data_IF_296234190979
#
_entry.id   IF_296234190979
#
_cell.length_a   1.000
_cell.length_b   1.000
_cell.length_c   1.000
_cell.angle_alpha   90.00
_cell.angle_beta   90.00
_cell.angle_gamma   90.00
#
_symmetry.space_group_name_H-M   'P 1'
#
loop_
_entity.id
_entity.type
_entity.pdbx_description
1 polymer ?
#
# COMPACT_ATOMS: atom_id res chain seq x y z
N UNK A 1 -2.84 -24.05 -17.14
CA UNK A 1 -3.07 -22.50 -17.31
C UNK A 1 -1.81 -21.66 -16.54
N UNK A 2 -1.04 -20.85 -17.29
CA UNK A 2 0.09 -19.96 -16.67
C UNK A 2 -0.41 -19.31 -15.29
N UNK A 3 0.09 -19.53 -14.01
CA UNK A 3 -0.26 -18.52 -13.09
C UNK A 3 0.33 -16.71 -13.73
N UNK A 4 -0.70 -16.19 -13.52
CA UNK A 4 -0.28 -15.08 -14.04
C UNK A 4 0.30 -14.23 -12.89
N UNK A 5 1.32 -14.17 -12.38
CA UNK A 5 1.98 -13.45 -11.01
C UNK A 5 2.08 -12.12 -11.79
N UNK A 6 1.94 -11.07 -11.01
CA UNK A 6 1.87 -9.79 -10.73
C UNK A 6 2.95 -9.19 -9.87
N UNK A 7 4.10 -8.41 -10.20
CA UNK A 7 4.43 -7.66 -9.15
C UNK A 7 4.20 -6.74 -8.26
N UNK A 8 3.97 -7.09 -7.31
CA UNK A 8 3.29 -5.74 -6.13
C UNK A 8 4.31 -5.45 -5.45
N UNK A 9 3.90 -4.30 -4.87
CA UNK A 9 5.07 -3.09 -4.12
C UNK A 9 3.86 -2.12 -3.02
N UNK A 10 4.12 -2.76 -1.60
CA UNK A 10 3.43 -2.42 -1.12
C UNK A 10 4.45 -1.59 0.08
N UNK A 11 3.76 -0.01 0.29
CA UNK A 11 4.25 0.74 1.04
C UNK A 11 3.73 0.96 2.16
N UNK A 12 4.31 0.82 3.29
CA UNK A 12 3.19 1.14 4.80
C UNK A 12 4.00 2.37 5.37
N UNK A 13 2.90 3.13 5.55
CA UNK A 13 3.34 4.67 5.94
C UNK A 13 2.46 5.03 7.22
N UNK A 14 3.12 5.09 8.35
CA UNK A 14 2.21 5.79 9.79
C UNK A 14 2.46 7.15 9.90
N UNK A 15 1.47 7.77 10.29
CA UNK A 15 1.55 9.17 10.24
C UNK A 15 2.51 9.59 11.52
N UNK A 16 2.79 10.99 11.75
CA UNK A 16 3.41 11.61 13.01
C UNK A 16 2.21 11.54 14.02
N UNK A 17 2.51 11.80 14.93
CA UNK A 17 1.86 11.35 16.15
C UNK A 17 1.12 12.76 16.18
N UNK A 18 1.36 13.71 15.80
CA UNK A 18 0.81 15.18 16.11
C UNK A 18 -0.51 15.36 15.04
N UNK A 19 -0.51 14.36 13.86
CA UNK A 19 -1.39 14.48 13.07
C UNK A 19 -2.65 13.68 13.25
N UNK A 20 -4.37 13.87 13.23
CA UNK A 20 -5.32 13.46 13.23
C UNK A 20 -5.11 12.43 12.02
N UNK A 21 -6.40 11.14 12.17
CA UNK A 21 -6.47 10.50 11.37
C UNK A 21 -7.56 10.46 10.13
N UNK A 22 -8.43 11.70 10.46
CA UNK A 22 -9.04 12.72 9.85
C UNK A 22 -7.45 13.90 8.58
N UNK A 23 -7.03 14.51 9.44
CA UNK A 23 -6.34 15.14 9.02
C UNK A 23 -5.43 14.70 7.89
N UNK A 24 -4.77 13.33 8.10
CA UNK A 24 -3.85 12.25 7.63
C UNK A 24 -4.76 12.00 6.32
N UNK A 25 -5.95 11.32 6.06
CA UNK A 25 -6.74 10.79 5.05
C UNK A 25 -7.24 12.21 4.17
N UNK A 26 -7.47 13.28 5.31
CA UNK A 26 -8.00 14.81 3.36
C UNK A 26 -6.18 14.91 3.03
N UNK A 27 -5.46 14.68 3.49
CA UNK A 27 -4.40 15.20 2.92
C UNK A 27 -3.40 13.90 2.27
N UNK A 28 -3.67 12.63 2.39
CA UNK A 28 -3.76 11.41 1.16
C UNK A 28 -4.37 11.79 0.61
N UNK A 29 -5.56 11.85 -0.10
CA UNK A 29 -6.86 12.41 -1.05
C UNK A 29 -6.31 13.42 -1.72
N UNK A 30 -6.49 14.70 -0.87
CA UNK A 30 -5.65 16.31 -1.78
C UNK A 30 -4.78 16.52 -2.57
N UNK A 31 -3.66 15.91 -1.25
CA UNK A 31 -2.44 16.07 -1.53
C UNK A 31 -0.99 14.87 -2.06
N UNK A 32 -1.26 14.23 -1.64
CA UNK A 32 -0.51 12.81 -1.75
C UNK A 32 -0.36 12.42 -2.93
N UNK A 33 -1.88 11.20 -3.09
CA UNK A 33 -2.24 10.73 -4.22
C UNK A 33 -2.17 11.83 -5.58
N UNK A 34 -2.80 13.01 -5.49
CA UNK A 34 -2.15 13.62 -6.70
C UNK A 34 -1.07 14.29 -7.09
N UNK A 35 0.07 14.00 -6.33
CA UNK A 35 1.55 14.27 -6.63
C UNK A 35 2.04 12.55 -7.41
N UNK A 36 1.60 11.59 -6.55
CA UNK A 36 1.96 10.61 -6.99
C UNK A 36 1.64 9.88 -7.97
N UNK A 37 0.45 10.19 -8.13
CA UNK A 37 -0.33 9.66 -9.49
C UNK A 37 0.38 10.12 -10.93
N UNK A 38 0.60 10.81 -10.62
CA UNK A 38 1.46 11.42 -12.20
C UNK A 38 2.38 11.28 -12.25
N UNK A 39 3.05 10.61 -12.24
CA UNK A 39 4.78 9.72 -11.24
C UNK A 39 4.61 8.76 -11.76
N UNK A 40 3.85 7.83 -11.12
CA UNK A 40 3.32 6.34 -11.23
C UNK A 40 2.92 6.48 -12.74
N UNK A 41 2.22 6.92 -12.96
CA UNK A 41 1.14 6.95 -14.40
C UNK A 41 2.54 6.95 -15.26
N UNK A 42 3.53 8.07 -15.30
CA UNK A 42 4.25 7.78 -16.38
C UNK A 42 4.82 7.01 -16.39
N UNK A 43 5.41 5.97 -15.73
CA UNK A 43 6.16 4.40 -15.37
C UNK A 43 5.42 3.39 -15.83
N UNK A 44 3.86 3.68 -16.59
CA UNK A 44 3.51 2.81 -16.71
C UNK A 44 3.12 1.54 -15.54
N UNK A 45 2.98 2.09 -14.55
CA UNK A 45 2.26 0.95 -13.29
C UNK A 45 0.66 0.45 -13.95
N UNK A 46 0.55 -0.63 -13.85
CA UNK A 46 -0.66 -1.40 -14.10
C UNK A 46 -2.06 -0.91 -13.03
N UNK A 47 -1.69 -0.58 -11.85
CA UNK A 47 -2.28 -0.57 -10.81
C UNK A 47 -1.78 0.50 -9.91
N UNK A 48 -2.55 0.78 -9.19
CA UNK A 48 -2.48 2.03 -8.24
C UNK A 48 -3.35 2.45 -7.10
N UNK A 49 -3.02 1.63 -5.75
CA UNK A 49 -4.39 1.82 -4.66
C UNK A 49 -3.62 2.69 -3.52
N UNK A 50 -4.75 3.23 -2.70
CA UNK A 50 -4.33 3.48 -1.63
C UNK A 50 -4.86 2.80 -0.92
N UNK A 51 -5.08 2.12 0.82
CA UNK A 51 -5.57 1.57 1.79
C UNK A 51 -5.15 2.52 2.96
N UNK A 52 -6.18 3.22 3.40
CA UNK A 52 -6.11 3.83 4.27
C UNK A 52 -6.39 3.43 5.76
N UNK A 53 -6.44 3.49 6.71
CA UNK A 53 -6.09 2.22 8.06
C UNK A 53 -6.25 3.52 8.96
N UNK A 54 -7.02 3.90 9.79
CA UNK A 54 -7.55 5.17 10.70
C UNK A 54 -7.30 3.90 12.04
N UNK A 55 -6.54 4.92 12.87
CA UNK A 55 -6.22 4.72 14.40
C UNK A 55 -7.47 3.26 14.96
N UNK A 56 -8.47 3.45 14.38
CA UNK A 56 -9.85 3.15 15.49
C UNK A 56 -10.11 1.38 14.72
N UNK A 57 -9.75 1.34 13.65
CA UNK A 57 -9.75 0.22 13.49
C UNK A 57 -8.92 -1.14 13.89
N UNK A 58 -7.47 -0.79 14.16
CA UNK A 58 -6.52 -1.58 14.88
C UNK A 58 -7.13 -1.55 16.37
N UNK A 59 -8.25 -0.61 17.13
CA UNK A 59 -8.97 -1.03 18.18
C UNK A 59 -10.43 -1.51 18.02
N UNK A 60 -10.89 -1.60 17.28
CA UNK A 60 -11.85 -2.41 17.24
C UNK A 60 -12.36 -3.76 16.75
N UNK A 61 -10.76 -4.18 15.64
CA UNK A 61 -10.35 -5.49 14.96
C UNK A 61 -9.18 -6.52 15.91
N UNK A 62 -8.97 -5.79 16.40
CA UNK A 62 -7.50 -5.48 17.35
C UNK A 62 -8.02 -7.02 18.37
N UNK A 63 -9.07 -6.98 19.35
CA UNK A 63 -9.73 -8.14 20.24
C UNK A 63 -9.84 -9.65 19.39
N UNK A 64 -10.36 -8.91 18.35
CA UNK A 64 -10.91 -10.35 17.57
C UNK A 64 -9.64 -10.55 16.66
N UNK A 65 -8.98 -10.18 16.50
CA UNK A 65 -7.83 -11.28 15.87
C UNK A 65 -6.48 -11.49 17.01
N UNK A 66 -6.45 -11.01 18.10
CA UNK A 66 -6.17 -11.98 19.28
C UNK A 66 -6.50 -12.69 19.58
N UNK A 67 -8.23 -12.79 19.81
CA UNK A 67 -8.96 -14.36 20.33
C UNK A 67 -8.99 -15.14 18.90
N UNK A 68 -8.74 -15.14 17.95
CA UNK A 68 -9.03 -16.13 16.54
C UNK A 68 -7.84 -16.17 16.13
N UNK A 69 -6.74 -15.65 16.35
CA UNK A 69 -5.40 -15.67 16.03
C UNK A 69 -4.03 -15.36 16.80
N UNK A 70 -4.35 -16.05 18.26
CA UNK A 70 -3.21 -15.62 19.24
C UNK A 70 -1.77 -15.54 18.51
N UNK A 71 -1.07 -14.05 18.99
CA UNK A 71 -0.11 -13.69 18.41
C UNK A 71 -0.04 -13.56 17.08
N UNK A 72 -1.05 -12.94 16.18
CA UNK A 72 -0.80 -12.53 15.00
C UNK A 72 -1.11 -10.95 15.35
N UNK A 73 -0.44 -9.51 14.69
CA UNK A 73 -0.44 -8.88 14.88
C UNK A 73 -1.52 -8.14 13.69
N UNK A 74 -2.41 -6.61 14.10
CA UNK A 74 -2.34 -6.22 12.55
C UNK A 74 -1.48 -5.07 12.06
N UNK A 75 -1.38 -5.23 10.50
CA UNK A 75 -0.77 -3.93 10.64
C UNK A 75 -1.20 -2.58 10.53
N UNK A 76 -0.31 -1.62 10.74
CA UNK A 76 -1.29 -0.57 11.73
C UNK A 76 -0.72 0.85 11.14
N UNK A 77 0.03 0.74 9.85
CA UNK A 77 0.35 1.66 8.82
C UNK A 77 -1.04 2.04 8.56
N UNK A 78 -1.36 3.94 8.70
CA UNK A 78 -2.04 4.78 8.70
C UNK A 78 -2.59 4.65 6.72
N UNK A 79 -1.79 4.32 5.91
CA UNK A 79 -1.69 4.52 4.60
C UNK A 79 -0.67 3.19 3.75
N UNK A 80 -1.57 2.39 3.54
CA UNK A 80 -0.79 1.19 2.20
C UNK A 80 -0.37 1.65 1.36
N UNK A 81 0.30 2.53 0.49
CA UNK A 81 0.03 2.26 -1.11
C UNK A 81 0.66 1.14 -1.34
N UNK A 82 -0.12 1.02 -2.60
CA UNK A 82 0.34 -0.04 -3.18
C UNK A 82 0.68 -0.02 -5.11
N UNK A 83 1.38 -0.36 -5.44
CA UNK A 83 1.42 -0.09 -6.98
C UNK A 83 1.42 -2.16 -7.75
N UNK A 84 1.38 -2.00 -9.55
CA UNK A 84 1.62 -3.04 -9.93
C UNK A 84 2.33 -3.00 -10.60
N UNK A 85 3.37 -3.58 -11.01
CA UNK A 85 3.98 -3.72 -11.92
C UNK A 85 4.66 -5.12 -12.74
N UNK A 86 5.18 -5.22 -13.24
CA UNK A 86 5.31 -6.21 -14.32
C UNK A 86 6.62 -6.78 -13.80
N UNK A 87 7.59 -5.92 -13.60
CA UNK A 87 9.49 -6.51 -13.19
C UNK A 87 9.98 -5.48 -12.11
N UNK A 88 11.07 -5.77 -11.54
CA UNK A 88 11.38 -5.09 -10.29
C UNK A 88 12.38 -3.63 -10.81
N UNK A 89 12.51 -4.01 -12.22
CA UNK A 89 13.67 -2.87 -13.16
C UNK A 89 12.17 -1.71 -13.06
N UNK A 90 11.19 -1.95 -13.82
CA UNK A 90 9.69 -0.78 -13.53
C UNK A 90 10.03 0.13 -11.99
N UNK A 91 9.86 -1.06 -10.96
CA UNK A 91 10.19 -0.34 -9.87
C UNK A 91 11.19 0.41 -9.51
N UNK A 92 12.31 0.17 -10.07
CA UNK A 92 14.02 1.05 -9.67
C UNK A 92 13.47 2.05 -10.55
N UNK A 93 12.94 2.33 -11.79
CA UNK A 93 12.94 3.62 -12.88
C UNK A 93 11.95 4.25 -11.86
N UNK A 94 11.35 4.07 -11.45
CA UNK A 94 10.12 5.10 -10.24
C UNK A 94 10.99 5.66 -9.33
N UNK A 95 11.96 5.02 -8.51
CA UNK A 95 12.81 5.42 -7.66
C UNK A 95 13.87 6.11 -8.46
N UNK A 96 14.08 5.66 -9.04
CA UNK A 96 15.54 6.50 -10.39
C UNK A 96 14.71 7.78 -11.01
N UNK A 97 13.89 8.07 -10.88
CA UNK A 97 13.04 9.74 -11.31
C UNK A 97 13.35 10.50 -10.78
N UNK A 98 14.06 11.50 -11.47
CA UNK A 98 14.61 12.94 -11.02
C UNK A 98 13.02 14.00 -10.32
N UNK A 99 12.15 13.12 -10.74
CA UNK A 99 10.81 13.83 -9.26
C UNK A 99 10.35 13.09 -8.54
N UNK A 100 11.44 11.67 -8.39
CA UNK A 100 10.90 11.13 -7.20
C UNK A 100 10.96 11.81 -6.11
N UNK A 101 11.90 12.74 -5.51
CA UNK A 101 11.97 13.15 -4.57
C UNK A 101 11.11 14.81 -3.87
N UNK A 102 10.59 14.94 -5.14
CA UNK A 102 9.93 16.35 -5.17
C UNK A 102 8.59 16.33 -4.71
N UNK A 103 8.18 15.02 -5.40
CA UNK A 103 6.71 14.19 -6.05
C UNK A 103 6.21 13.70 -4.95
N UNK A 104 7.51 12.61 -4.16
CA UNK A 104 7.02 11.67 -3.22
C UNK A 104 8.02 12.06 -2.00
N UNK A 105 9.22 12.14 -1.29
CA UNK A 105 9.70 12.18 -0.32
C UNK A 105 8.90 13.63 0.18
N UNK A 106 9.68 14.75 -0.54
CA UNK A 106 9.12 16.17 0.30
C UNK A 106 8.02 16.32 0.34
N UNK A 107 6.58 15.67 -0.12
CA UNK A 107 5.18 16.02 -0.21
C UNK A 107 5.14 15.25 1.50
N UNK A 108 5.74 14.11 1.93
CA UNK A 108 5.99 13.27 2.80
C UNK A 108 5.71 14.11 4.50
N UNK A 109 7.03 14.92 3.92
CA UNK A 109 7.74 15.64 5.12
C UNK A 109 6.42 16.40 6.12
N UNK A 110 6.17 16.87 7.49
CA UNK A 110 5.00 16.95 7.97
C UNK A 110 4.22 16.16 8.31
N UNK A 111 3.83 14.82 7.82
CA UNK A 111 2.64 14.31 7.92
C UNK A 111 2.96 12.62 8.32
N UNK A 112 4.13 12.12 7.69
CA UNK A 112 4.05 10.64 7.96
C UNK A 112 5.68 10.31 8.61
N UNK A 113 5.81 9.76 9.57
CA UNK A 113 6.72 9.38 10.23
C UNK A 113 7.94 8.07 9.51
N UNK A 114 8.85 8.77 8.73
CA UNK A 114 10.02 8.10 7.98
C UNK A 114 10.56 7.10 8.83
N UNK A 115 11.07 6.99 10.00
CA UNK A 115 11.82 5.95 10.83
C UNK A 115 10.72 4.71 10.79
N UNK A 116 9.32 4.67 10.51
CA UNK A 116 8.33 3.62 10.57
C UNK A 116 8.26 2.97 9.12
N UNK A 117 8.57 3.74 8.62
CA UNK A 117 8.37 3.25 6.80
C UNK A 117 8.95 1.76 6.95
N UNK A 118 8.11 0.93 6.23
CA UNK A 118 8.14 -0.35 5.48
C UNK A 118 7.96 -0.25 3.71
N UNK A 119 8.43 -1.44 3.72
CA UNK A 119 8.29 -2.09 1.60
C UNK A 119 8.23 -3.41 1.84
N UNK A 120 7.11 -3.83 1.43
CA UNK A 120 7.41 -4.86 0.60
C UNK A 120 7.05 -5.56 -0.89
N UNK A 121 7.91 -6.27 -1.35
CA UNK A 121 7.53 -6.85 -2.46
C UNK A 121 7.64 -8.28 -2.88
N UNK A 122 6.53 -9.17 -3.43
CA UNK A 122 6.31 -9.78 -4.32
C UNK A 122 5.31 -10.16 -5.19
N UNK A 123 5.22 -11.49 -5.65
CA UNK A 123 4.05 -11.84 -6.55
C UNK A 123 2.85 -11.76 -5.85
N UNK A 124 1.72 -11.22 -6.48
CA UNK A 124 0.35 -11.44 -6.09
C UNK A 124 0.16 -12.28 -7.25
N UNK A 125 -0.95 -13.18 -6.44
CA UNK A 125 -1.65 -14.28 -7.78
C UNK A 125 -3.01 -14.34 -6.80
N UNK A 126 -3.91 -13.87 -7.62
CA UNK A 126 -5.45 -13.88 -7.39
C UNK A 126 -6.17 -15.62 -7.74
N UNK A 127 -6.46 -15.56 -6.46
CA UNK A 127 -7.19 -17.02 -6.29
C UNK A 127 -8.94 -17.22 -6.39
N UNK A 128 -9.42 -15.84 -6.01
CA UNK A 128 -10.71 -15.50 -6.22
C UNK A 128 -10.99 -14.32 -6.93
N UNK A 129 -11.69 -13.78 -8.03
CA UNK A 129 -11.87 -12.48 -8.59
C UNK A 129 -13.30 -12.48 -9.19
N UNK A 130 -13.84 -11.61 -8.56
CA UNK A 130 -15.49 -11.51 -8.80
C UNK A 130 -16.57 -12.78 -8.32
N UNK A 131 -16.17 -13.54 -7.42
CA UNK A 131 -16.54 -14.32 -6.90
C UNK A 131 -16.29 -15.78 -7.46
N UNK A 132 -15.56 -15.72 -8.29
CA UNK A 132 -15.05 -16.86 -9.54
C UNK A 132 -13.95 -17.32 -8.70
N UNK A 133 -13.50 -19.25 -7.74
CA UNK A 133 -11.90 -19.08 -8.13
C UNK A 133 -11.13 -19.27 -9.04
N UNK A 134 -9.66 -18.53 -9.64
CA UNK A 134 -9.31 -18.70 -9.90
C UNK A 134 -7.96 -19.50 -10.04
N UNK A 135 -7.16 -20.10 -10.65
CA UNK A 135 -5.34 -20.57 -10.39
C UNK A 135 -5.30 -21.41 -9.60
N UNK A 136 -6.58 -22.29 -8.78
CA UNK A 136 -6.69 -23.17 -7.78
C UNK A 136 -8.24 -23.95 -8.13
N UNK A 137 -7.97 -25.41 -7.73
CA UNK A 137 -9.07 -26.03 -7.87
C UNK A 137 -9.41 -25.89 -5.83
N UNK A 138 -10.71 -26.12 -5.51
CA UNK A 138 -11.45 -26.06 -4.41
C UNK A 138 -12.28 -27.48 -4.10
N UNK A 139 -11.70 -28.18 -3.16
CA UNK A 139 -12.25 -29.32 -2.58
C UNK A 139 -13.48 -29.27 -2.05
N UNK A 140 -14.67 -29.80 -2.56
CA UNK A 140 -16.21 -29.28 -1.87
C UNK A 140 -16.58 -30.37 -0.72
#
# INVERSE_FOLDING_TARGET
MAVKNILKVEAFHYKLDSVSDEAFEKYVHEVLTPKWIALVKRHNVLRYTSTITPSSFSKEFGPVLEQTRPGWQMNEAHLTITYYVRNIDEMKAIVADSEYESRGRDTEVGWIDTSKGQVKIGWETTYLEDGKVVNTVVDE
#
